data_IF_007727088076
#
_entry.id   IF_007727088076
#
_cell.length_a   1.000
_cell.length_b   1.000
_cell.length_c   1.000
_cell.angle_alpha   90.00
_cell.angle_beta   90.00
_cell.angle_gamma   90.00
#
_symmetry.space_group_name_H-M   'P 1'
#
loop_
_entity.id
_entity.type
_entity.pdbx_description
1 polymer ?
#
# COMPACT_ATOMS: atom_id res chain seq x y z
N UNK A 1 24.78 -6.95 -0.01
CA UNK A 1 24.42 -6.27 -1.12
C UNK A 1 22.40 -5.71 -0.78
N UNK A 2 22.60 -4.75 -0.63
CA UNK A 2 20.73 -4.33 0.33
C UNK A 2 20.12 -4.26 -1.34
N UNK A 3 19.38 -5.17 -1.76
CA UNK A 3 18.34 -4.98 -2.94
C UNK A 3 17.87 -3.71 -2.93
N UNK A 4 18.11 -2.94 -3.57
CA UNK A 4 17.52 -1.32 -3.46
C UNK A 4 16.16 -1.70 -4.43
N UNK A 5 15.10 -1.42 -4.88
CA UNK A 5 14.17 -1.86 -5.29
C UNK A 5 14.69 -0.54 -6.32
N UNK A 6 15.09 -1.55 -7.84
CA UNK A 6 15.55 -0.89 -9.33
C UNK A 6 14.26 0.04 -9.50
N UNK A 7 14.98 1.36 -10.34
CA UNK A 7 14.36 2.23 -10.64
C UNK A 7 12.74 2.19 -11.69
N UNK A 8 12.51 0.93 -11.88
CA UNK A 8 11.18 0.42 -12.61
C UNK A 8 10.13 -0.43 -11.90
N UNK A 9 10.68 -1.33 -11.04
CA UNK A 9 10.48 -1.84 -9.81
C UNK A 9 9.01 -1.37 -9.40
N UNK A 10 7.55 -1.60 -9.38
CA UNK A 10 6.72 -1.24 -8.92
C UNK A 10 6.54 -1.74 -7.40
N UNK A 11 6.57 -0.95 -6.64
CA UNK A 11 6.04 -1.43 -5.18
C UNK A 11 4.56 -0.98 -4.39
N UNK A 12 3.63 -1.41 -4.21
CA UNK A 12 2.16 -1.21 -3.49
C UNK A 12 2.40 -1.55 -1.75
N UNK A 13 2.56 -0.61 -1.48
CA UNK A 13 2.89 -0.67 0.33
C UNK A 13 1.50 0.05 0.81
N UNK A 14 0.55 -0.72 1.76
CA UNK A 14 -0.55 -0.70 2.04
C UNK A 14 -0.87 -0.57 3.84
N UNK A 15 -2.27 -0.38 3.94
CA UNK A 15 -2.73 -0.58 5.47
C UNK A 15 -4.19 -1.03 5.41
N UNK A 16 -4.21 -2.61 6.45
CA UNK A 16 -5.71 -2.22 6.39
C UNK A 16 -6.72 -1.78 7.76
N UNK A 17 -7.35 -1.48 7.44
CA UNK A 17 -8.13 -0.66 8.04
C UNK A 17 -9.45 -1.68 8.74
N UNK A 18 -10.66 -1.61 10.13
CA UNK A 18 -11.23 -1.98 10.30
C UNK A 18 -12.42 -1.62 11.12
N UNK A 19 -13.67 -1.12 10.37
CA UNK A 19 -14.69 -0.55 11.34
C UNK A 19 -15.00 -1.05 12.19
N UNK A 20 -15.56 -0.65 13.99
CA UNK A 20 -16.36 -1.06 14.52
C UNK A 20 -17.53 -2.17 14.06
N UNK A 21 -18.15 -1.69 12.82
CA UNK A 21 -19.66 -2.29 12.56
C UNK A 21 -19.17 -3.82 11.05
N UNK A 22 -17.75 -3.84 11.22
CA UNK A 22 -17.26 -4.85 10.92
C UNK A 22 -17.27 -4.72 9.36
N UNK A 23 -16.88 -3.55 8.46
CA UNK A 23 -16.52 -3.10 7.55
C UNK A 23 -14.82 -2.93 7.07
N UNK A 24 -14.16 -3.53 6.17
CA UNK A 24 -13.03 -3.60 6.35
C UNK A 24 -12.44 -2.95 5.01
N UNK A 25 -11.47 -2.13 5.06
CA UNK A 25 -10.62 -1.12 4.20
C UNK A 25 -9.38 -1.22 3.85
N UNK A 26 -8.52 -1.51 2.09
CA UNK A 26 -7.46 -1.53 2.37
C UNK A 26 -7.30 -0.05 1.82
N UNK A 27 -6.21 0.63 2.10
CA UNK A 27 -5.36 1.63 1.79
C UNK A 27 -4.24 1.38 0.92
N UNK A 28 -4.16 2.14 0.26
CA UNK A 28 -2.82 1.88 -0.57
C UNK A 28 -1.80 2.62 -1.52
N UNK A 29 -0.72 2.49 -1.81
CA UNK A 29 0.34 3.82 -2.34
C UNK A 29 1.00 2.35 -3.73
N UNK A 30 1.18 3.04 -4.68
CA UNK A 30 1.78 2.20 -5.87
C UNK A 30 3.11 3.15 -6.00
N UNK A 31 4.32 2.83 -5.90
CA UNK A 31 5.57 3.78 -6.04
C UNK A 31 5.75 3.17 -7.42
N UNK A 32 6.67 3.94 -7.98
CA UNK A 32 7.62 3.60 -8.97
C UNK A 32 8.83 3.71 -8.49
N UNK A 33 9.47 2.68 -7.97
CA UNK A 33 11.10 2.88 -7.12
C UNK A 33 10.81 3.20 -5.64
N UNK A 34 11.69 3.89 -5.71
CA UNK A 34 11.43 4.88 -4.12
C UNK A 34 11.56 6.04 -4.41
N UNK A 35 11.07 6.68 -5.78
CA UNK A 35 11.12 8.50 -6.07
C UNK A 35 9.68 8.79 -6.30
N UNK A 36 8.90 8.01 -6.21
CA UNK A 36 7.67 8.86 -7.18
C UNK A 36 6.52 7.90 -6.81
N UNK A 37 5.25 8.36 -6.28
CA UNK A 37 4.19 8.18 -6.65
C UNK A 37 3.34 8.26 -7.35
N UNK A 38 2.97 7.17 -7.72
CA UNK A 38 2.09 6.91 -8.94
C UNK A 38 0.67 6.86 -9.23
N UNK A 39 -0.14 6.01 -7.71
CA UNK A 39 -1.14 6.05 -7.58
C UNK A 39 -1.71 5.43 -5.91
N UNK A 40 -3.11 5.82 -5.67
CA UNK A 40 -3.09 6.51 -4.63
C UNK A 40 -5.03 5.68 -4.49
N UNK A 41 -4.93 4.95 -3.50
CA UNK A 41 -6.17 4.13 -4.04
C UNK A 41 -6.56 3.51 -2.53
N UNK A 42 -8.24 3.41 -2.34
CA UNK A 42 -8.75 2.74 -1.47
C UNK A 42 -9.80 1.88 -2.07
N UNK A 43 -9.70 0.93 -0.91
CA UNK A 43 -10.88 -0.56 -1.64
C UNK A 43 -11.44 -1.09 -0.36
N UNK A 44 -12.79 -0.94 -0.65
CA UNK A 44 -13.58 -1.72 0.26
C UNK A 44 -13.34 -3.15 0.26
N UNK A 45 -13.17 -3.96 1.36
CA UNK A 45 -13.63 -5.57 1.48
C UNK A 45 -12.44 -5.79 1.79
N UNK A 46 -11.30 -4.85 2.22
CA UNK A 46 -10.10 -5.78 2.90
C UNK A 46 -9.03 -6.16 2.07
N UNK A 47 -8.24 -7.19 2.47
CA UNK A 47 -6.72 -7.78 1.65
C UNK A 47 -7.99 -8.44 0.84
N UNK A 48 -9.25 -9.46 0.39
CA UNK A 48 -9.33 -9.93 -0.41
C UNK A 48 -9.75 -8.69 -1.94
N UNK A 49 -10.18 -7.86 -1.77
CA UNK A 49 -10.43 -6.58 -2.53
C UNK A 49 -8.86 -5.83 -3.12
N UNK A 50 -7.99 -6.25 -2.21
CA UNK A 50 -6.34 -5.80 -2.29
C UNK A 50 -5.94 -7.39 -2.99
N UNK A 51 -6.16 -8.38 -3.30
CA UNK A 51 -5.21 -9.30 -3.77
C UNK A 51 -5.99 -9.27 -5.31
N UNK A 52 -7.61 -9.22 -4.90
CA UNK A 52 -8.20 -9.06 -6.63
C UNK A 52 -7.50 -8.19 -7.36
N UNK A 53 -7.45 -6.57 -6.78
CA UNK A 53 -6.72 -5.36 -7.75
C UNK A 53 -5.02 -5.82 -7.66
N UNK A 54 -4.56 -6.57 -7.10
CA UNK A 54 -2.88 -7.04 -7.50
C UNK A 54 -3.32 -7.90 -8.48
N UNK A 55 -3.78 -8.96 -8.82
CA UNK A 55 -3.95 -9.96 -9.61
C UNK A 55 -4.72 -9.36 -11.20
N UNK A 56 -5.46 -8.66 -10.60
CA UNK A 56 -6.50 -8.52 -12.09
C UNK A 56 -6.47 -7.11 -12.75
N UNK A 57 -6.24 -6.26 -12.21
CA UNK A 57 -5.81 -4.61 -12.43
C UNK A 57 -4.49 -4.99 -13.43
N UNK A 58 -4.66 -3.82 -14.65
CA UNK A 58 -3.27 -3.96 -15.46
C UNK A 58 -2.23 -3.09 -14.76
N UNK A 59 -2.59 -2.17 -13.52
CA UNK A 59 -1.08 -1.62 -12.63
C UNK A 59 -1.24 -2.59 -11.87
N UNK A 60 -1.74 -3.43 -10.72
CA UNK A 60 -1.99 -4.63 -10.12
C UNK A 60 -0.62 -5.46 -10.99
N UNK A 61 -0.87 -6.28 -11.83
CA UNK A 61 0.10 -7.05 -12.47
C UNK A 61 1.34 -6.22 -12.87
N UNK A 62 1.83 -5.35 -12.64
CA UNK A 62 2.97 -4.58 -12.67
C UNK A 62 3.79 -4.23 -11.52
N UNK A 63 3.44 -4.77 -10.54
CA UNK A 63 3.77 -4.65 -8.65
C UNK A 63 4.69 -5.82 -8.82
N UNK A 64 6.05 -5.78 -8.08
CA UNK A 64 6.50 -6.83 -7.47
C UNK A 64 6.77 -6.73 -6.26
N UNK A 65 6.37 -6.38 -5.79
CA UNK A 65 6.35 -5.78 -4.37
C UNK A 65 4.60 -5.55 -3.70
N UNK A 66 4.72 -6.46 -2.49
CA UNK A 66 3.32 -5.95 -1.94
C UNK A 66 3.53 -6.42 -0.84
N UNK A 67 3.73 -4.92 0.32
CA UNK A 67 4.19 -5.04 1.59
C UNK A 67 3.17 -4.04 2.34
N UNK A 68 2.39 -4.53 3.44
CA UNK A 68 1.84 -3.33 4.72
C UNK A 68 3.08 -2.54 5.47
N UNK A 69 2.66 -2.07 5.71
CA UNK A 69 3.73 -0.52 6.41
C UNK A 69 4.59 -1.30 7.40
N UNK A 70 4.27 -1.79 8.35
CA UNK A 70 4.71 -2.53 9.40
C UNK A 70 5.34 -3.54 9.16
N UNK A 71 5.47 -4.09 8.09
CA UNK A 71 6.78 -5.00 7.20
C UNK A 71 7.75 -4.35 6.57
N UNK A 72 8.15 -3.23 6.04
CA UNK A 72 8.86 -1.99 4.99
C UNK A 72 10.08 -2.62 5.78
N UNK A 73 10.33 -2.48 6.99
CA UNK A 73 11.54 -2.57 8.11
C UNK A 73 12.20 -3.90 7.88
N UNK A 74 11.28 -4.88 8.05
CA UNK A 74 11.93 -6.21 7.81
C UNK A 74 11.91 -6.86 6.28
N UNK A 75 11.45 -6.09 5.32
CA UNK A 75 11.50 -6.71 4.28
C UNK A 75 12.83 -5.71 3.69
N UNK A 76 13.71 -4.68 4.50
CA UNK A 76 14.45 -4.01 3.86
C UNK A 76 13.96 -2.89 2.93
N UNK A 77 12.79 -2.72 2.90
CA UNK A 77 11.95 -1.73 2.11
C UNK A 77 11.90 -0.24 3.22
N UNK A 78 13.25 0.18 3.77
CA UNK A 78 12.58 1.43 4.87
C UNK A 78 13.03 2.48 4.23
N UNK A 79 13.19 2.81 2.77
CA UNK A 79 13.74 3.78 2.22
C UNK A 79 11.90 4.38 1.94
N UNK A 80 10.70 3.61 1.84
CA UNK A 80 9.63 3.63 2.08
C UNK A 80 8.86 4.00 2.85
N UNK A 81 9.24 3.97 3.90
CA UNK A 81 8.80 4.46 5.47
C UNK A 81 8.25 5.53 5.38
N UNK A 82 8.68 6.41 4.98
CA UNK A 82 7.96 8.13 4.55
C UNK A 82 6.94 8.09 4.00
N UNK A 83 6.90 7.42 2.69
CA UNK A 83 5.63 7.18 2.21
C UNK A 83 4.74 6.82 3.01
N UNK A 84 5.00 5.54 3.47
CA UNK A 84 4.00 4.51 3.96
C UNK A 84 3.45 5.27 5.41
N UNK A 85 4.19 6.25 6.28
CA UNK A 85 3.78 7.18 7.44
C UNK A 85 3.10 8.01 6.99
N UNK A 86 3.64 8.65 5.68
CA UNK A 86 2.44 9.50 5.21
C UNK A 86 1.07 9.20 5.09
N UNK A 87 1.11 7.84 4.44
CA UNK A 87 -0.08 7.71 3.90
C UNK A 87 -1.01 7.17 5.10
N UNK A 88 -0.79 6.89 6.39
CA UNK A 88 -0.98 6.03 7.34
C UNK A 88 -1.67 7.33 7.92
N UNK A 89 -1.06 8.45 8.01
CA UNK A 89 -1.64 10.08 8.37
C UNK A 89 -2.97 10.32 7.71
N UNK A 90 -2.92 10.37 6.66
CA UNK A 90 -3.63 10.41 5.46
C UNK A 90 -5.22 9.37 5.84
N UNK A 91 -4.85 8.14 6.35
CA UNK A 91 -5.61 7.64 6.00
C UNK A 91 -6.48 7.44 7.64
N UNK A 92 -6.23 8.25 8.26
CA UNK A 92 -6.38 8.21 9.63
C UNK A 92 -7.49 9.44 9.48
N UNK A 93 -6.77 10.45 8.83
CA UNK A 93 -8.35 11.19 8.34
C UNK A 93 -9.64 10.51 7.57
N UNK A 94 -9.27 9.72 7.10
CA UNK A 94 -10.28 9.36 5.88
C UNK A 94 -11.07 8.06 6.71
N UNK A 95 -10.19 7.37 7.43
CA UNK A 95 -11.19 6.47 9.02
C UNK A 95 -12.03 7.11 9.70
N UNK A 96 -12.05 8.21 9.54
CA UNK A 96 -12.79 8.76 10.71
C UNK A 96 -14.08 9.40 9.91
N UNK A 97 -13.98 9.25 8.36
CA UNK A 97 -15.20 9.98 7.58
C UNK A 97 -15.95 8.41 7.25
N UNK A 98 -15.22 7.42 7.25
CA UNK A 98 -15.83 5.87 6.69
C UNK A 98 -16.16 4.95 7.88
N UNK A 99 -16.26 5.12 9.44
CA UNK A 99 -16.12 4.44 10.14
C UNK A 99 -17.25 4.54 11.21
#
# INVERSE_FOLDING_TARGET
MKEGLKREARALVYELMRCPDGREYVVYLIMRGALSVEHVGLLEGGEDSLNRFVSESSFGRSVRVVARIEELEMKGLSSLLAYGEFIKRFFMEVYKLLC
#
